data_IF_223091094255
#
_entry.id   IF_223091094255
#
_cell.length_a   1.000
_cell.length_b   1.000
_cell.length_c   1.000
_cell.angle_alpha   90.00
_cell.angle_beta   90.00
_cell.angle_gamma   90.00
#
_symmetry.space_group_name_H-M   'P 1'
#
loop_
_entity.id
_entity.type
_entity.pdbx_description
1 polymer ?
#
# COMPACT_ATOMS: atom_id res chain seq x y z
N UNK A 1 -17.11 -53.31 5.73
CA UNK A 1 -16.27 -53.08 4.60
C UNK A 1 -15.09 -52.21 5.56
N UNK A 2 -14.32 -52.88 5.44
CA UNK A 2 -13.13 -52.39 6.10
C UNK A 2 -12.20 -51.55 5.12
N UNK A 3 -11.76 -50.09 5.01
CA UNK A 3 -11.30 -49.74 4.43
C UNK A 3 -9.95 -48.69 5.00
N UNK A 4 -8.93 -49.50 4.49
CA UNK A 4 -7.49 -49.07 5.72
C UNK A 4 -6.89 -47.47 5.45
N UNK A 5 -6.37 -46.89 6.24
CA UNK A 5 -5.16 -45.93 6.21
C UNK A 5 -4.09 -46.03 5.50
N UNK A 6 -4.09 -44.69 4.82
CA UNK A 6 -2.12 -45.02 4.45
C UNK A 6 -1.87 -43.42 4.85
N UNK A 7 -0.97 -43.74 5.96
CA UNK A 7 -0.32 -42.19 6.49
C UNK A 7 1.00 -42.47 5.37
N UNK A 8 2.14 -41.41 4.67
CA UNK A 8 3.14 -41.53 3.98
C UNK A 8 3.46 -39.98 4.82
N UNK A 9 4.42 -40.45 5.90
CA UNK A 9 5.34 -38.93 6.34
C UNK A 9 6.51 -39.00 5.27
N UNK A 10 6.86 -37.59 5.17
CA UNK A 10 8.30 -37.57 4.13
C UNK A 10 9.17 -37.59 5.48
N UNK A 11 10.59 -38.02 5.47
CA UNK A 11 10.92 -37.59 6.57
C UNK A 11 12.39 -36.63 6.07
N UNK A 12 12.88 -35.71 6.91
CA UNK A 12 13.65 -34.81 7.42
C UNK A 12 15.10 -35.21 7.10
N UNK A 13 16.40 -34.95 6.32
CA UNK A 13 17.31 -34.79 5.99
C UNK A 13 18.42 -33.87 6.43
N UNK A 14 19.06 -33.52 7.65
CA UNK A 14 20.14 -32.64 7.69
C UNK A 14 21.62 -33.27 6.85
N UNK A 15 21.99 -32.33 6.22
CA UNK A 15 23.30 -32.60 6.20
C UNK A 15 24.57 -31.35 6.59
N UNK A 16 25.06 -31.36 7.38
CA UNK A 16 26.20 -30.50 7.53
C UNK A 16 27.37 -31.05 6.62
N UNK A 17 28.27 -30.45 5.96
CA UNK A 17 29.64 -30.66 5.65
C UNK A 17 30.43 -29.47 5.71
N UNK A 18 31.21 -30.12 6.84
CA UNK A 18 32.39 -29.28 7.33
C UNK A 18 33.88 -29.95 6.73
N UNK A 19 34.71 -29.77 5.68
CA UNK A 19 36.15 -30.64 6.20
C UNK A 19 36.95 -29.28 5.45
N UNK A 20 37.81 -29.35 6.02
CA UNK A 20 39.46 -28.94 6.14
C UNK A 20 40.55 -29.83 5.19
N UNK A 21 41.54 -28.65 4.93
CA UNK A 21 43.10 -29.10 4.43
C UNK A 21 43.30 -28.88 3.13
N UNK A 22 44.60 -29.13 2.97
CA UNK A 22 45.47 -27.89 2.59
C UNK A 22 46.16 -28.15 1.59
N UNK A 23 47.53 -26.94 1.92
CA UNK A 23 49.08 -27.49 1.03
C UNK A 23 48.80 -26.47 0.09
N UNK A 24 49.74 -25.44 -0.63
CA UNK A 24 51.08 -25.08 -0.37
C UNK A 24 52.43 -25.36 -1.92
N UNK A 25 53.36 -24.64 -2.31
CA UNK A 25 54.17 -23.66 -1.42
C UNK A 25 54.70 -22.76 -2.65
N UNK A 26 55.09 -21.68 -1.80
CA UNK A 26 56.47 -20.83 -2.51
C UNK A 26 57.32 -19.38 -1.32
N UNK A 27 58.34 -20.20 -0.97
CA UNK A 27 59.84 -19.71 -0.75
C UNK A 27 59.91 -18.82 -0.31
N UNK A 28 59.97 -18.90 1.50
CA UNK A 28 61.49 -18.49 2.19
C UNK A 28 62.21 -17.29 1.47
N UNK A 29 63.09 -16.67 2.77
CA UNK A 29 64.03 -15.47 2.74
C UNK A 29 63.57 -13.89 2.88
N UNK A 30 63.94 -13.05 4.08
CA UNK A 30 64.85 -13.57 4.66
C UNK A 30 64.24 -11.96 5.68
N UNK A 31 64.05 -12.76 7.58
CA UNK A 31 64.27 -11.15 8.16
C UNK A 31 66.23 -10.93 8.18
N UNK A 32 66.19 -9.35 8.67
CA UNK A 32 66.27 -9.66 9.66
C UNK A 32 66.33 -8.23 11.18
N UNK A 33 65.44 -8.39 11.86
CA UNK A 33 65.77 -7.45 13.14
C UNK A 33 66.64 -7.00 13.46
N UNK A 34 67.25 -5.84 14.06
CA UNK A 34 67.50 -5.61 15.23
C UNK A 34 66.99 -3.84 15.95
N UNK A 35 66.60 -3.93 16.90
CA UNK A 35 66.75 -2.84 17.93
C UNK A 35 66.31 -1.74 18.10
N UNK A 36 65.36 -1.46 18.98
CA UNK A 36 64.41 -0.01 19.44
C UNK A 36 64.76 1.38 19.75
N UNK A 37 64.29 1.90 19.00
CA UNK A 37 64.29 3.13 19.06
C UNK A 37 62.42 3.45 19.56
N UNK A 38 61.86 4.67 20.30
CA UNK A 38 60.81 4.95 20.46
C UNK A 38 60.40 5.93 19.73
N UNK A 39 59.05 6.19 19.58
CA UNK A 39 58.55 7.48 18.14
C UNK A 39 57.39 7.14 18.37
N UNK A 40 56.27 7.71 19.11
CA UNK A 40 54.62 8.10 18.67
C UNK A 40 54.97 9.37 18.04
N UNK A 41 54.41 9.21 16.33
CA UNK A 41 53.19 9.78 16.98
C UNK A 41 52.31 9.37 15.42
N UNK A 42 51.22 10.10 14.83
CA UNK A 42 50.22 10.77 15.23
C UNK A 42 48.65 9.68 14.66
N UNK A 43 47.78 9.80 15.33
CA UNK A 43 46.23 9.39 15.01
C UNK A 43 45.96 9.95 13.61
N UNK A 44 45.77 9.58 12.57
CA UNK A 44 44.88 10.02 11.33
C UNK A 44 43.58 10.54 12.02
N UNK A 45 42.84 11.71 11.48
CA UNK A 45 41.39 12.34 11.82
C UNK A 45 40.58 11.55 11.24
N UNK A 46 39.97 11.00 12.08
CA UNK A 46 38.75 9.81 11.88
C UNK A 46 37.73 11.50 10.68
N UNK A 47 37.38 11.07 9.87
CA UNK A 47 36.43 11.78 9.35
C UNK A 47 35.22 11.83 9.89
N UNK A 48 34.13 12.94 10.36
CA UNK A 48 32.84 12.51 10.87
C UNK A 48 32.35 11.97 10.32
N UNK A 49 31.58 10.90 10.38
CA UNK A 49 30.78 9.85 9.63
C UNK A 49 29.33 10.82 9.91
N UNK A 50 28.79 11.73 9.23
CA UNK A 50 27.90 12.43 8.83
C UNK A 50 26.63 11.15 8.95
N UNK A 51 25.70 11.73 10.24
CA UNK A 51 24.87 10.75 10.04
C UNK A 51 23.70 10.73 8.69
N UNK A 52 23.37 10.02 8.55
CA UNK A 52 22.50 9.83 7.35
C UNK A 52 21.43 10.30 7.78
N UNK A 53 20.74 11.50 7.68
CA UNK A 53 19.56 11.98 8.06
C UNK A 53 18.72 11.21 7.31
N UNK A 54 17.63 10.40 7.93
CA UNK A 54 16.42 9.53 7.28
C UNK A 54 15.87 10.75 6.81
N UNK A 55 15.57 10.42 5.75
CA UNK A 55 14.64 11.60 5.13
C UNK A 55 13.00 11.09 5.74
N UNK A 56 12.70 11.47 6.52
CA UNK A 56 11.08 11.43 6.75
C UNK A 56 10.50 11.74 5.25
N UNK A 57 9.85 10.59 5.31
CA UNK A 57 9.12 10.63 3.83
C UNK A 57 7.94 11.12 4.38
N UNK A 58 7.62 12.05 4.01
CA UNK A 58 6.18 12.59 4.30
C UNK A 58 5.26 11.93 3.38
N UNK A 59 4.37 11.21 4.61
CA UNK A 59 3.14 10.54 4.02
C UNK A 59 2.44 10.89 3.44
N UNK A 60 2.14 9.97 2.36
CA UNK A 60 1.48 10.17 0.61
C UNK A 60 -0.10 10.68 0.86
N UNK A 61 -0.39 11.87 0.64
CA UNK A 61 -2.04 12.48 0.94
C UNK A 61 -2.11 12.03 -0.69
N UNK A 62 -4.06 11.64 -0.08
CA UNK A 62 -4.99 11.73 -1.20
C UNK A 62 -4.82 13.13 -2.10
N UNK A 63 -5.49 12.99 -3.52
CA UNK A 63 -5.73 14.17 -4.30
C UNK A 63 -6.46 15.16 -4.02
N UNK A 64 -6.56 16.54 -4.20
CA UNK A 64 -7.16 17.51 -3.89
C UNK A 64 -8.13 18.06 -5.10
N UNK A 65 -9.16 17.61 -4.70
CA UNK A 65 -10.40 18.18 -5.78
C UNK A 65 -11.05 19.04 -5.57
N UNK A 66 -11.57 19.62 -6.98
CA UNK A 66 -12.14 20.81 -6.55
C UNK A 66 -14.09 20.76 -5.96
N UNK A 67 -14.28 21.20 -4.79
CA UNK A 67 -15.63 20.85 -4.40
C UNK A 67 -16.89 21.60 -5.31
N UNK A 68 -18.20 20.53 -5.42
CA UNK A 68 -19.19 21.87 -6.16
C UNK A 68 -20.12 20.04 -6.87
N UNK A 69 -20.95 19.94 -7.85
CA UNK A 69 -21.73 19.16 -8.58
C UNK A 69 -20.38 17.94 -9.21
N UNK A 70 -21.12 16.69 -8.57
CA UNK A 70 -20.06 15.96 -9.13
C UNK A 70 -20.88 14.83 -10.08
N UNK A 71 -20.54 14.20 -10.80
CA UNK A 71 -21.00 13.25 -11.43
C UNK A 71 -20.13 11.97 -11.23
N UNK A 72 -21.46 10.59 -10.80
CA UNK A 72 -20.44 9.48 -10.89
C UNK A 72 -21.00 8.43 -11.54
N UNK A 73 -20.30 8.13 -12.72
CA UNK A 73 -21.08 6.63 -13.52
C UNK A 73 -20.29 5.44 -12.37
N UNK A 74 -20.93 4.50 -11.79
CA UNK A 74 -20.18 3.66 -11.62
C UNK A 74 -20.49 2.19 -12.40
N UNK A 75 -19.79 1.34 -12.83
CA UNK A 75 -20.05 -0.03 -13.04
C UNK A 75 -19.27 -1.10 -12.50
N UNK A 76 -20.17 -2.03 -12.10
CA UNK A 76 -20.24 -3.23 -11.16
C UNK A 76 -20.40 -4.35 -11.83
N UNK A 77 -19.07 -5.02 -11.77
CA UNK A 77 -18.62 -6.38 -12.57
C UNK A 77 -19.82 -7.66 -11.59
N UNK A 78 -20.80 -7.93 -12.66
CA UNK A 78 -21.17 -9.61 -12.20
C UNK A 78 -21.15 -10.10 -12.70
N UNK A 79 -21.84 -11.70 -12.48
CA UNK A 79 -22.22 -12.93 -13.01
C UNK A 79 -22.97 -12.47 -14.47
N UNK A 80 -24.16 -11.49 -13.83
CA UNK A 80 -24.69 -11.35 -15.48
C UNK A 80 -24.20 -10.50 -16.63
N UNK A 81 -22.75 -9.80 -16.20
CA UNK A 81 -22.38 -8.66 -16.90
C UNK A 81 -21.68 -7.34 -16.24
N UNK A 82 -21.50 -6.36 -16.60
CA UNK A 82 -21.83 -5.01 -15.88
C UNK A 82 -22.87 -4.61 -15.95
N UNK A 83 -23.63 -4.18 -14.34
CA UNK A 83 -24.07 -3.14 -14.08
C UNK A 83 -23.90 -1.78 -14.08
N UNK A 84 -24.43 -0.55 -14.72
CA UNK A 84 -23.96 0.74 -14.62
C UNK A 84 -25.14 1.18 -13.96
N UNK A 85 -24.32 2.23 -13.05
CA UNK A 85 -25.51 3.64 -12.59
C UNK A 85 -24.59 5.13 -12.04
N UNK A 86 -25.46 5.53 -12.45
CA UNK A 86 -25.08 7.14 -12.53
C UNK A 86 -25.74 7.69 -11.50
N UNK A 87 -24.97 8.87 -10.55
CA UNK A 87 -25.38 9.66 -9.69
C UNK A 87 -24.48 10.96 -9.29
N UNK A 88 -25.49 12.28 -9.23
CA UNK A 88 -25.02 13.42 -9.45
C UNK A 88 -25.07 13.99 -7.61
N UNK A 89 -24.10 14.77 -6.85
CA UNK A 89 -24.35 15.25 -6.13
C UNK A 89 -23.55 16.55 -5.91
N UNK A 90 -23.38 16.90 -4.58
CA UNK A 90 -23.22 18.24 -3.99
C UNK A 90 -21.72 17.97 -3.21
N UNK A 91 -20.63 17.78 -3.55
CA UNK A 91 -19.42 17.26 -2.78
C UNK A 91 -18.09 17.88 -3.03
N UNK A 92 -17.18 17.05 -1.89
CA UNK A 92 -16.07 17.52 -2.14
C UNK A 92 -15.36 15.77 -2.15
N UNK A 93 -14.98 15.41 -3.42
CA UNK A 93 -14.52 13.94 -2.83
C UNK A 93 -13.41 13.83 -2.34
N UNK A 94 -12.19 14.60 -2.05
CA UNK A 94 -11.01 14.19 -1.65
C UNK A 94 -11.53 13.75 0.26
N UNK A 95 -12.38 14.96 0.65
CA UNK A 95 -13.26 14.84 2.10
C UNK A 95 -13.82 13.16 2.58
N UNK A 96 -15.00 13.69 1.20
CA UNK A 96 -15.41 11.86 1.53
C UNK A 96 -14.58 10.60 1.51
N UNK A 97 -13.41 11.15 0.46
CA UNK A 97 -12.51 9.38 0.43
C UNK A 97 -12.00 9.38 1.93
N UNK A 98 -11.48 10.36 2.45
CA UNK A 98 -10.45 10.38 4.06
C UNK A 98 -11.83 9.95 5.01
N UNK A 99 -13.00 10.69 5.32
CA UNK A 99 -14.48 10.61 5.77
C UNK A 99 -14.64 8.52 6.02
N UNK A 100 -14.24 8.38 4.31
CA UNK A 100 -14.58 6.97 4.40
C UNK A 100 -13.94 6.42 4.85
N UNK A 101 -12.23 6.40 4.45
CA UNK A 101 -11.44 5.62 5.10
C UNK A 101 -11.36 5.40 6.72
N UNK A 102 -11.33 7.13 7.49
CA UNK A 102 -11.69 7.28 8.57
C UNK A 102 -12.66 6.03 9.22
N UNK A 103 -13.75 6.17 8.63
CA UNK A 103 -14.95 5.22 9.13
C UNK A 103 -14.61 3.83 9.18
N UNK A 104 -14.04 3.63 8.06
CA UNK A 104 -13.72 1.97 8.12
C UNK A 104 -12.48 1.57 9.24
N UNK A 105 -11.74 2.36 9.25
CA UNK A 105 -10.58 1.82 10.35
C UNK A 105 -11.38 2.22 11.78
N UNK A 106 -12.28 2.56 12.08
CA UNK A 106 -13.09 2.92 13.07
C UNK A 106 -13.87 1.17 13.14
N UNK A 107 -14.02 0.26 11.94
CA UNK A 107 -14.58 -0.65 11.34
C UNK A 107 -13.41 -1.65 11.62
N UNK A 108 -12.74 -1.45 12.17
CA UNK A 108 -11.43 -2.50 12.38
C UNK A 108 -10.83 -2.82 11.14
N UNK A 109 -11.17 -2.12 10.10
CA UNK A 109 -10.34 -2.47 8.58
C UNK A 109 -8.69 -1.90 8.65
N UNK A 110 -7.96 -2.13 8.57
CA UNK A 110 -6.89 -1.94 8.69
C UNK A 110 -5.83 -1.74 7.60
N UNK A 111 -5.85 -0.44 7.01
CA UNK A 111 -5.05 0.19 5.80
C UNK A 111 -3.17 -0.06 6.06
N UNK A 112 -3.06 -0.69 4.84
CA UNK A 112 -1.58 -0.16 4.10
C UNK A 112 -1.39 1.34 4.20
N UNK A 113 -0.14 1.94 4.33
CA UNK A 113 -0.05 3.05 4.10
C UNK A 113 -0.22 3.43 2.25
N UNK A 114 -0.76 4.62 2.07
CA UNK A 114 -1.06 5.20 0.51
C UNK A 114 -0.15 5.25 -0.14
N UNK A 115 -0.13 4.65 -1.18
CA UNK A 115 0.85 4.79 -1.96
C UNK A 115 0.73 5.66 -3.40
N UNK A 116 1.60 6.30 -4.06
CA UNK A 116 1.45 7.30 -5.52
C UNK A 116 2.61 7.00 -6.20
N UNK A 117 2.17 6.48 -7.61
CA UNK A 117 2.86 6.48 -8.46
C UNK A 117 2.51 7.47 -9.97
N UNK A 118 3.17 8.55 -10.02
CA UNK A 118 2.81 9.36 -10.92
C UNK A 118 0.90 9.76 -10.67
N UNK A 119 0.54 9.70 -11.36
CA UNK A 119 -1.29 9.83 -11.11
C UNK A 119 -2.14 8.38 -10.82
N UNK A 120 -1.27 7.88 -10.09
CA UNK A 120 -2.14 6.56 -9.42
C UNK A 120 -1.94 6.71 -8.23
N UNK A 121 -2.91 6.79 -6.85
CA UNK A 121 -2.93 6.48 -6.00
C UNK A 121 -3.58 5.27 -5.45
N UNK A 122 -2.65 4.21 -5.06
CA UNK A 122 -2.77 2.83 -4.69
C UNK A 122 -3.13 3.06 -3.09
N UNK A 123 -4.37 2.39 -2.52
CA UNK A 123 -5.10 1.89 -1.63
C UNK A 123 -5.14 0.61 -1.34
N UNK A 124 -5.06 -0.03 -0.28
CA UNK A 124 -5.70 -1.42 -0.16
C UNK A 124 -5.58 -1.38 1.57
N UNK A 125 -6.57 -2.45 1.59
CA UNK A 125 -7.18 -2.43 3.68
C UNK A 125 -7.58 -4.09 3.16
N UNK A 126 -7.32 -4.57 4.78
CA UNK A 126 -8.36 -5.45 5.01
C UNK A 126 -9.17 -5.63 6.59
N UNK A 127 -10.14 -5.88 5.80
CA UNK A 127 -11.54 -5.70 6.75
C UNK A 127 -11.81 -7.20 7.61
N UNK A 128 -12.24 -7.35 8.48
CA UNK A 128 -12.67 -8.82 9.44
C UNK A 128 -13.98 -8.54 9.41
N UNK A 129 -14.40 -9.83 8.86
CA UNK A 129 -16.30 -9.83 8.38
C UNK A 129 -16.32 -11.35 9.37
N UNK A 130 -17.76 -11.32 9.95
CA UNK A 130 -18.08 -12.78 10.09
C UNK A 130 -17.68 -13.82 9.12
N UNK A 131 -17.47 -13.82 7.74
CA UNK A 131 -17.25 -14.66 7.20
C UNK A 131 -15.50 -15.11 6.68
N UNK A 132 -15.29 -14.01 7.28
CA UNK A 132 -13.31 -13.73 7.17
C UNK A 132 -12.99 -12.96 6.50
N UNK A 133 -11.67 -12.92 6.74
CA UNK A 133 -10.97 -11.74 5.92
C UNK A 133 -11.40 -11.46 4.90
N UNK A 134 -11.63 -10.15 4.89
CA UNK A 134 -12.04 -8.97 3.17
C UNK A 134 -10.85 -8.18 2.66
N UNK A 135 -10.31 -8.57 1.86
CA UNK A 135 -8.92 -7.92 1.49
C UNK A 135 -9.46 -6.69 0.34
N UNK A 136 -8.98 -5.46 0.12
CA UNK A 136 -9.48 -4.65 -0.65
C UNK A 136 -8.24 -4.00 -1.51
N UNK A 137 -8.27 -3.72 -2.83
CA UNK A 137 -7.46 -3.04 -3.32
C UNK A 137 -8.26 -1.74 -4.08
N UNK A 138 -8.04 -0.42 -4.25
CA UNK A 138 -8.45 0.70 -4.84
C UNK A 138 -7.26 1.66 -5.52
N UNK A 139 -7.28 1.82 -6.87
CA UNK A 139 -6.35 2.60 -7.52
C UNK A 139 -7.43 3.61 -8.07
N UNK A 140 -7.23 4.85 -7.34
CA UNK A 140 -7.41 6.01 -7.79
C UNK A 140 -6.18 6.55 -8.87
N UNK A 141 -6.90 6.82 -10.46
CA UNK A 141 -5.91 7.76 -11.18
C UNK A 141 -7.19 9.46 -11.45
N UNK A 142 -5.72 10.09 -11.27
CA UNK A 142 -6.65 11.92 -11.26
C UNK A 142 -5.33 12.26 -11.89
N UNK A 143 -5.93 12.92 -13.01
CA UNK A 143 -4.58 13.98 -13.67
C UNK A 143 -4.78 15.12 -13.44
N UNK A 144 -6.18 15.66 -12.88
CA UNK A 144 -6.58 17.08 -12.27
C UNK A 144 -8.00 17.46 -11.43
N UNK A 145 -8.11 17.91 -11.12
CA UNK A 145 -8.67 18.50 -10.27
C UNK A 145 -10.49 18.03 -9.79
N UNK A 146 -10.58 18.12 -11.54
CA UNK A 146 -12.21 18.04 -11.35
C UNK A 146 -12.75 16.54 -12.01
N UNK A 147 -11.34 15.62 -12.39
CA UNK A 147 -12.17 14.23 -12.73
C UNK A 147 -11.25 13.17 -12.42
N UNK A 148 -11.35 11.99 -12.19
CA UNK A 148 -10.66 11.09 -11.34
C UNK A 148 -11.41 9.65 -11.79
N UNK A 149 -10.66 8.61 -12.30
CA UNK A 149 -10.98 7.20 -12.21
C UNK A 149 -10.47 6.55 -11.03
N UNK A 150 -12.15 5.28 -10.35
CA UNK A 150 -11.37 4.46 -9.14
C UNK A 150 -11.76 3.47 -9.97
N UNK A 151 -10.76 1.91 -9.83
CA UNK A 151 -11.22 0.85 -9.58
C UNK A 151 -11.03 0.27 -8.52
N UNK A 152 -11.74 -0.15 -7.84
CA UNK A 152 -12.08 -0.84 -6.57
C UNK A 152 -11.99 -2.87 -6.95
N UNK A 153 -11.60 -3.41 -6.10
CA UNK A 153 -11.25 -4.95 -6.06
C UNK A 153 -11.53 -5.19 -4.92
N UNK A 154 -12.47 -5.99 -4.20
CA UNK A 154 -12.53 -7.07 -2.87
C UNK A 154 -13.02 -8.29 -3.18
N UNK A 155 -11.78 -8.64 -2.47
CA UNK A 155 -11.20 -10.15 -2.55
C UNK A 155 -11.24 -10.97 -1.48
N UNK A 156 -12.69 -11.99 -1.24
CA UNK A 156 -13.05 -12.90 -0.31
C UNK A 156 -12.14 -14.08 -0.53
N UNK A 157 -12.14 -15.43 0.13
CA UNK A 157 -11.31 -16.78 -0.06
C UNK A 157 -12.40 -17.33 -1.30
N UNK A 158 -13.35 -16.92 -1.95
CA UNK A 158 -14.18 -17.66 -2.60
C UNK A 158 -13.97 -16.87 -3.84
N UNK A 159 -14.15 -15.57 -4.21
CA UNK A 159 -14.39 -14.50 -4.95
C UNK A 159 -14.39 -13.34 -4.96
N UNK A 160 -13.73 -12.69 -6.63
CA UNK A 160 -12.99 -11.53 -6.38
C UNK A 160 -14.29 -10.71 -7.34
N UNK A 161 -14.67 -9.37 -6.59
CA UNK A 161 -15.54 -8.89 -6.91
C UNK A 161 -14.96 -7.11 -7.56
N UNK A 162 -15.30 -6.96 -8.35
CA UNK A 162 -14.71 -5.77 -9.30
C UNK A 162 -15.46 -4.45 -9.71
N UNK A 163 -15.31 -3.24 -9.50
CA UNK A 163 -15.99 -2.30 -9.61
C UNK A 163 -15.14 -0.99 -10.23
N UNK A 164 -15.78 -0.19 -10.65
CA UNK A 164 -15.18 0.94 -12.06
C UNK A 164 -15.84 1.98 -11.38
N UNK A 165 -15.15 3.17 -11.13
CA UNK A 165 -15.76 4.66 -10.73
C UNK A 165 -15.46 5.17 -11.51
N UNK A 166 -16.33 6.18 -12.98
CA UNK A 166 -15.73 7.61 -13.26
C UNK A 166 -16.46 8.80 -13.02
N UNK A 167 -15.62 9.67 -12.11
CA UNK A 167 -15.67 10.87 -11.84
C UNK A 167 -16.04 12.13 -12.40
N UNK A 168 -16.97 13.15 -12.66
CA UNK A 168 -16.37 14.65 -13.12
C UNK A 168 -17.45 15.43 -12.28
N UNK A 169 -16.48 16.77 -12.32
CA UNK A 169 -17.10 17.89 -12.24
C UNK A 169 -17.98 18.53 -13.09
N UNK A 170 -19.17 18.83 -12.50
CA UNK A 170 -20.32 19.48 -13.51
C UNK A 170 -20.01 20.77 -13.45
N UNK A 171 -19.57 21.43 -11.96
CA UNK A 171 -19.82 22.94 -11.87
C UNK A 171 -19.81 23.43 -10.36
N UNK A 172 -20.74 24.40 -9.75
CA UNK A 172 -21.02 24.61 -8.81
C UNK A 172 -22.20 23.93 -8.65
N UNK A 173 -22.74 23.83 -7.16
CA UNK A 173 -23.83 23.56 -6.71
C UNK A 173 -25.17 24.11 -6.73
N UNK A 174 -25.81 23.45 -7.46
CA UNK A 174 -27.42 24.52 -7.56
C UNK A 174 -27.81 24.82 -6.26
N UNK A 175 -28.69 26.13 -5.98
CA UNK A 175 -29.03 26.41 -5.04
C UNK A 175 -28.01 27.35 -3.41
N UNK A 176 -27.08 26.31 -3.97
CA UNK A 176 -26.06 26.94 -2.67
C UNK A 176 -25.21 27.98 -3.05
N UNK A 177 -24.88 29.16 -3.09
CA UNK A 177 -24.33 30.07 -3.66
C UNK A 177 -22.48 29.58 -3.79
N UNK A 178 -22.19 30.65 -4.35
CA UNK A 178 -20.34 30.13 -4.70
C UNK A 178 -19.83 30.61 -3.18
N UNK A 179 -19.36 29.18 -3.19
CA UNK A 179 -18.36 28.64 -1.73
C UNK A 179 -19.61 28.51 -0.39
N UNK A 180 -20.85 28.37 -0.65
CA UNK A 180 -21.46 27.96 0.36
C UNK A 180 -21.12 26.16 1.07
N UNK A 181 -21.32 25.90 2.13
CA UNK A 181 -20.79 24.80 2.31
C UNK A 181 -21.57 23.39 2.55
N UNK A 182 -20.94 22.65 1.53
CA UNK A 182 -21.76 21.37 0.68
C UNK A 182 -22.46 20.54 2.37
N UNK A 183 -23.65 20.63 1.92
CA UNK A 183 -24.68 19.44 2.90
C UNK A 183 -23.64 18.36 2.88
N UNK A 184 -23.63 17.36 3.97
CA UNK A 184 -22.97 16.47 4.25
C UNK A 184 -23.80 15.41 3.48
N UNK A 185 -23.62 14.41 2.58
CA UNK A 185 -24.59 13.15 1.96
C UNK A 185 -25.13 12.55 2.86
N UNK A 186 -25.88 12.43 3.01
CA UNK A 186 -26.81 11.71 4.00
C UNK A 186 -26.77 10.09 3.45
N UNK A 187 -26.11 9.52 4.83
CA UNK A 187 -25.91 8.06 5.26
C UNK A 187 -27.06 7.34 4.05
N UNK A 188 -26.86 7.03 3.43
CA UNK A 188 -28.53 5.62 2.49
C UNK A 188 -28.78 5.24 3.91
N UNK A 189 -30.39 5.04 4.21
CA UNK A 189 -31.12 4.07 5.29
C UNK A 189 -30.76 2.99 4.61
N UNK A 190 -30.63 2.11 5.56
CA UNK A 190 -30.57 0.34 4.94
C UNK A 190 -32.40 0.36 5.08
N UNK A 191 -32.19 -0.15 4.07
CA UNK A 191 -34.19 -1.14 4.15
C UNK A 191 -34.35 -1.99 4.86
#
# INVERSE_FOLDING_TARGET
MTVRRLHLASPTALVSSLLLFSGAPSTRAADPEPAASSETPAAAPAAPATPARAADAAAVELPSFRPGLWEYRRTLMRSGGPQVSTTRKCTNPGAEMREKMTELKKKNCQFAPLRRSSEHYISSWICQTPTGAMRFRDVLTATDDSSYQDVSEAHSAQHVTQQKVEARRLGECPGLGAGAPLPRTPKPRRP
#
